data_IF_986720271806
#
_entry.id   IF_986720271806
#
_cell.length_a   1.000
_cell.length_b   1.000
_cell.length_c   1.000
_cell.angle_alpha   90.00
_cell.angle_beta   90.00
_cell.angle_gamma   90.00
#
_symmetry.space_group_name_H-M   'P 1'
#
loop_
_entity.id
_entity.type
_entity.pdbx_description
1 polymer ?
#
# COMPACT_ATOMS: atom_id res chain seq x y z
N UNK A 1 -6.74 -2.80 -3.13
CA UNK A 1 -6.38 -3.77 -2.20
C UNK A 1 -5.73 -2.52 -1.14
N UNK A 2 -6.15 -3.29 0.35
CA UNK A 2 -6.01 -3.05 1.31
C UNK A 2 -4.63 -2.61 1.56
N UNK A 3 -4.42 -1.71 2.43
CA UNK A 3 -2.34 -1.62 2.40
C UNK A 3 -2.17 -0.48 3.91
N UNK A 4 -1.31 -1.09 4.75
CA UNK A 4 -0.87 0.07 5.92
C UNK A 4 0.32 0.62 5.41
N UNK A 5 0.59 2.06 5.28
CA UNK A 5 2.22 2.43 5.21
C UNK A 5 2.54 2.85 6.56
N UNK A 6 3.80 2.15 6.88
CA UNK A 6 4.61 2.00 8.24
C UNK A 6 5.93 2.94 7.96
N UNK A 7 4.84 4.15 8.45
CA UNK A 7 6.80 5.05 8.88
C UNK A 7 6.97 5.07 10.34
N UNK A 8 8.51 5.77 10.76
CA UNK A 8 9.41 5.37 12.18
C UNK A 8 8.30 5.96 13.22
N UNK A 9 7.22 7.09 12.63
CA UNK A 9 6.20 7.58 14.17
C UNK A 9 5.08 7.48 13.48
N UNK A 10 4.72 7.28 12.50
CA UNK A 10 2.95 6.88 12.34
C UNK A 10 2.81 5.23 11.41
N UNK A 11 1.89 5.34 11.85
CA UNK A 11 0.97 4.13 10.56
C UNK A 11 -0.25 4.63 9.91
N UNK A 12 -0.23 4.28 8.60
CA UNK A 12 -1.79 4.98 7.82
C UNK A 12 -1.86 3.96 7.25
N UNK A 13 -3.37 3.78 7.25
CA UNK A 13 -4.20 2.77 6.28
C UNK A 13 -4.74 3.53 5.10
N UNK A 14 -4.65 2.77 4.61
CA UNK A 14 -5.27 3.49 2.49
C UNK A 14 -5.62 2.24 1.75
N UNK A 15 -5.63 2.09 0.32
CA UNK A 15 -6.27 1.67 -0.75
C UNK A 15 -5.02 1.83 -1.74
N UNK A 16 -4.05 0.77 -2.69
CA UNK A 16 -3.68 0.58 -3.10
C UNK A 16 -4.09 0.36 -3.89
N UNK A 17 -3.78 1.77 -5.27
CA UNK A 17 -4.31 0.94 -6.96
C UNK A 17 -3.62 1.25 -7.84
N UNK A 18 -3.41 0.13 -9.23
CA UNK A 18 -2.89 0.32 -10.18
C UNK A 18 -3.10 0.80 -11.27
N UNK A 19 -2.54 1.09 -12.32
CA UNK A 19 -3.32 1.44 -13.59
C UNK A 19 -2.37 0.09 -14.31
N UNK A 20 -1.96 -0.98 -14.11
CA UNK A 20 -1.15 -1.91 -14.91
C UNK A 20 -0.48 -1.20 -15.75
N UNK A 21 -0.05 -0.36 -15.64
CA UNK A 21 1.40 0.03 -17.05
C UNK A 21 2.42 0.96 -15.59
N UNK A 22 2.79 0.28 -14.54
CA UNK A 22 3.47 0.60 -13.91
C UNK A 22 3.13 1.66 -12.71
N UNK A 23 2.32 2.64 -12.72
CA UNK A 23 1.78 3.56 -11.81
C UNK A 23 1.31 2.88 -10.37
N UNK A 24 1.56 2.67 -9.48
CA UNK A 24 0.86 2.36 -8.14
C UNK A 24 1.01 4.09 -6.91
N UNK A 25 -0.58 3.73 -6.66
CA UNK A 25 -0.58 4.99 -5.91
C UNK A 25 -1.61 4.40 -4.58
N UNK A 26 -1.50 4.85 -3.69
CA UNK A 26 -1.62 4.72 -2.16
C UNK A 26 -2.74 5.85 -1.91
N UNK A 27 -4.27 5.50 -1.73
CA UNK A 27 -5.32 6.51 -1.41
C UNK A 27 -6.07 6.18 0.11
N UNK A 28 -6.67 7.85 -0.03
CA UNK A 28 -7.15 7.50 1.12
C UNK A 28 -6.03 7.59 2.48
N UNK A 29 -5.22 8.52 2.36
CA UNK A 29 -4.10 8.76 3.16
C UNK A 29 -5.08 10.10 4.06
N UNK A 30 -5.09 9.42 5.64
CA UNK A 30 -5.29 10.62 6.71
C UNK A 30 -4.62 11.61 6.40
N UNK A 31 -5.27 13.27 6.20
CA UNK A 31 -3.97 14.22 6.28
C UNK A 31 -3.18 14.76 7.51
N UNK A 32 -3.50 14.08 8.97
CA UNK A 32 -2.27 14.19 10.02
C UNK A 32 -1.58 13.06 9.73
N UNK A 33 -1.88 12.03 8.92
CA UNK A 33 -0.44 10.81 9.35
C UNK A 33 0.45 11.67 8.88
N UNK A 34 1.66 11.13 9.83
CA UNK A 34 3.11 11.42 9.91
C UNK A 34 3.96 10.25 8.65
N UNK A 35 3.68 10.40 7.52
CA UNK A 35 4.12 9.65 6.56
C UNK A 35 5.32 10.30 6.25
N UNK A 36 6.37 9.81 5.91
CA UNK A 36 7.49 10.20 4.99
C UNK A 36 7.58 9.15 3.48
N UNK A 37 8.58 10.10 2.78
CA UNK A 37 9.38 9.45 1.59
C UNK A 37 10.36 8.13 1.93
N UNK A 38 9.93 7.17 1.46
CA UNK A 38 10.79 5.43 1.69
C UNK A 38 10.09 5.14 2.97
N UNK A 39 8.96 5.87 3.06
CA UNK A 39 8.38 4.40 4.48
C UNK A 39 7.75 2.88 3.34
N UNK A 40 7.81 2.24 4.06
CA UNK A 40 7.07 0.53 3.37
C UNK A 40 5.64 1.21 3.98
N UNK A 41 5.40 0.25 2.25
CA UNK A 41 3.95 0.25 1.93
C UNK A 41 3.44 -1.36 2.27
N UNK A 42 2.84 -2.09 3.37
CA UNK A 42 2.82 -3.80 3.12
C UNK A 42 1.09 -3.67 2.81
N UNK A 43 0.47 -5.35 2.44
CA UNK A 43 -0.96 -5.44 2.87
C UNK A 43 -1.38 -5.43 4.29
N UNK A 44 -2.46 -4.93 4.64
CA UNK A 44 -3.31 -4.65 5.70
C UNK A 44 -3.92 -5.59 6.20
N UNK A 45 -3.84 -7.15 5.44
CA UNK A 45 -5.15 -8.26 5.92
C UNK A 45 -6.49 -7.46 6.09
N UNK A 46 -6.49 -6.39 5.88
CA UNK A 46 -8.52 -5.69 5.99
C UNK A 46 -8.98 -6.85 5.12
N UNK A 47 -10.21 -7.32 5.49
CA UNK A 47 -10.91 -7.90 4.29
C UNK A 47 -10.69 -9.63 4.63
N UNK A 48 -9.83 -10.28 5.00
CA UNK A 48 -9.81 -11.57 5.44
C UNK A 48 -9.19 -12.45 3.89
N UNK A 49 -9.16 -11.45 2.99
CA UNK A 49 -8.48 -12.56 1.89
C UNK A 49 -7.17 -12.74 1.24
N UNK A 50 -6.65 -11.35 1.77
CA UNK A 50 -4.66 -11.31 1.94
C UNK A 50 -4.42 -11.18 2.95
N UNK A 51 -3.31 -12.18 3.44
CA UNK A 51 -2.50 -11.66 4.91
C UNK A 51 -2.38 -10.77 4.64
N UNK A 52 -1.62 -10.06 5.88
CA UNK A 52 -1.31 -9.27 6.53
C UNK A 52 0.30 -8.87 6.24
N UNK A 53 1.58 -7.90 6.10
CA UNK A 53 2.46 -7.76 5.80
C UNK A 53 3.35 -8.18 4.65
N UNK A 54 2.72 -8.29 3.58
CA UNK A 54 3.22 -8.76 2.25
C UNK A 54 3.72 -7.32 1.88
N UNK A 55 5.07 -6.97 1.68
CA UNK A 55 5.65 -5.49 0.80
C UNK A 55 4.98 -5.39 -0.69
N UNK A 56 4.18 -4.48 -0.41
CA UNK A 56 3.99 -4.31 -1.82
C UNK A 56 4.68 -2.84 -2.62
N UNK A 57 5.50 -1.31 -1.74
CA UNK A 57 6.19 -1.03 -1.95
C UNK A 57 6.90 0.16 -1.51
N UNK A 58 7.33 1.40 -1.36
CA UNK A 58 7.82 2.37 -0.69
C UNK A 58 6.73 3.74 -1.11
N UNK A 59 7.02 4.57 -0.96
CA UNK A 59 6.29 6.15 -1.02
C UNK A 59 7.47 6.78 -1.37
N UNK A 60 7.37 7.20 -2.74
CA UNK A 60 7.71 8.16 -3.36
C UNK A 60 7.90 9.55 -3.94
N UNK A 61 6.28 10.09 -3.33
CA UNK A 61 5.36 11.05 -3.28
C UNK A 61 4.30 11.22 -2.98
N UNK A 62 4.34 12.09 -1.33
CA UNK A 62 3.11 12.35 -0.93
C UNK A 62 2.48 13.52 -1.20
N UNK A 63 1.07 13.44 -2.18
CA UNK A 63 0.23 14.72 -2.98
C UNK A 63 -0.62 15.13 -1.87
N UNK A 64 -1.08 16.59 -1.54
CA UNK A 64 -2.26 16.80 -0.77
C UNK A 64 -2.83 18.03 -1.38
N UNK A 65 -4.09 17.89 -1.86
CA UNK A 65 -4.70 18.64 -2.47
C UNK A 65 -5.40 20.09 -1.33
N UNK A 66 -5.61 21.35 -1.34
CA UNK A 66 -6.75 22.05 -0.65
C UNK A 66 -8.03 21.43 -0.43
N UNK A 67 -8.32 20.75 -1.37
CA UNK A 67 -9.72 20.66 -1.81
C UNK A 67 -9.91 19.05 -1.71
N UNK A 68 -9.06 18.49 -1.01
CA UNK A 68 -9.03 16.88 -1.16
C UNK A 68 -9.14 16.78 0.40
N UNK A 69 -10.27 15.92 0.88
CA UNK A 69 -10.32 15.59 2.15
C UNK A 69 -9.43 14.34 2.41
N UNK A 70 -8.68 13.43 1.76
CA UNK A 70 -7.34 13.17 1.82
C UNK A 70 -6.16 13.01 1.12
N UNK A 71 -5.18 12.82 1.47
CA UNK A 71 -4.00 12.97 1.13
C UNK A 71 -3.72 11.12 -0.11
N UNK A 72 -3.32 11.59 -1.21
CA UNK A 72 -2.42 10.62 -1.63
C UNK A 72 -1.02 10.44 -2.12
N UNK A 73 -0.33 9.00 -2.16
CA UNK A 73 0.91 8.82 -2.39
C UNK A 73 1.50 7.91 -3.24
N UNK A 74 2.36 8.49 -4.25
CA UNK A 74 2.93 7.39 -5.29
C UNK A 74 3.69 6.76 -4.50
N UNK A 75 3.63 5.46 -4.87
CA UNK A 75 4.23 4.09 -4.46
C UNK A 75 5.75 3.58 -5.50
N UNK A 76 6.69 3.34 -5.61
CA UNK A 76 7.81 2.49 -5.98
C UNK A 76 7.25 1.18 -5.61
N UNK A 77 6.91 0.39 -6.37
CA UNK A 77 6.87 -0.89 -6.19
C UNK A 77 8.15 -2.06 -5.84
N UNK A 78 8.43 -2.95 -5.02
CA UNK A 78 9.43 -3.32 -4.51
C UNK A 78 10.18 -4.34 -6.08
N UNK A 79 8.54 -5.30 -6.56
CA UNK A 79 8.75 -6.23 -7.57
C UNK A 79 8.58 -5.61 -9.13
N UNK A 80 9.49 -5.52 -9.64
CA UNK A 80 8.66 -5.20 -11.17
C UNK A 80 8.16 -6.82 -11.40
N UNK A 81 7.04 -6.48 -12.25
CA UNK A 81 6.56 -7.91 -12.83
C UNK A 81 6.56 -8.41 -13.93
N UNK A 82 7.54 -7.57 -14.64
CA UNK A 82 7.47 -8.02 -15.79
C UNK A 82 8.26 -8.98 -16.30
N UNK A 83 9.22 -9.77 -15.33
CA UNK A 83 10.08 -11.14 -16.03
C UNK A 83 10.08 -12.24 -14.30
N UNK A 84 8.78 -12.41 -14.25
CA UNK A 84 8.82 -13.44 -12.68
C UNK A 84 8.96 -14.87 -13.28
N UNK A 85 9.24 -15.90 -13.40
CA UNK A 85 9.13 -17.01 -13.42
C UNK A 85 8.51 -17.79 -12.42
N UNK A 86 8.77 -17.56 -11.54
CA UNK A 86 8.22 -18.29 -10.68
C UNK A 86 7.31 -17.41 -9.34
N UNK A 87 6.04 -17.59 -8.95
CA UNK A 87 5.44 -17.39 -7.83
C UNK A 87 4.77 -17.84 -7.11
N UNK A 88 4.88 -17.27 -5.82
CA UNK A 88 3.87 -17.74 -4.94
C UNK A 88 2.34 -17.47 -4.89
N UNK A 89 1.69 -18.37 -4.59
CA UNK A 89 0.10 -18.07 -3.98
C UNK A 89 0.09 -18.17 -2.79
N UNK A 90 -0.44 -17.43 -2.26
CA UNK A 90 -0.68 -17.02 -1.12
C UNK A 90 -1.95 -16.99 -0.28
N UNK A 91 -2.95 -18.11 0.01
CA UNK A 91 -4.32 -18.28 0.32
C UNK A 91 -4.34 -17.40 1.68
N UNK A 92 -5.54 -16.38 1.86
CA UNK A 92 -6.07 -16.24 3.28
C UNK A 92 -6.41 -17.07 3.84
N UNK A 93 -6.49 -16.76 5.47
CA UNK A 93 -6.88 -17.70 6.35
C UNK A 93 -8.15 -17.31 6.55
N UNK A 94 -8.96 -18.61 6.05
CA UNK A 94 -10.34 -18.26 6.44
C UNK A 94 -10.61 -18.02 8.18
N UNK A 95 -11.10 -17.50 8.64
CA UNK A 95 -11.39 -16.81 9.94
C UNK A 95 -12.28 -18.72 10.50
N UNK A 96 -11.73 -18.95 11.69
CA UNK A 96 -12.35 -19.93 12.25
C UNK A 96 -13.09 -19.68 12.98
N UNK A 97 -14.37 -20.32 12.52
CA UNK A 97 -15.72 -20.56 13.31
C UNK A 97 -16.12 -21.87 13.67
#
# INVERSE_FOLDING_TARGET
>A
MNVVAGGQRASADGIADGDGKGKLVMHRIEPTAALAIGDPVVTSGLGGVVPQGIPVGRIVSLESSPASVFRQAQLAPFVAADNVEVVQVVLGQRAST
#
